data_IF_212362270343
#
_entry.id   IF_212362270343
#
_cell.length_a   1.000
_cell.length_b   1.000
_cell.length_c   1.000
_cell.angle_alpha   90.00
_cell.angle_beta   90.00
_cell.angle_gamma   90.00
#
_symmetry.space_group_name_H-M   'P 1'
#
loop_
_entity.id
_entity.type
_entity.pdbx_description
1 polymer ?
#
# COMPACT_ATOMS: atom_id res chain seq x y z
N UNK A 1 24.52 -6.16 10.27
CA UNK A 1 25.10 -5.11 9.44
C UNK A 1 24.48 -4.28 8.24
N UNK A 2 24.26 -3.39 8.49
CA UNK A 2 22.88 -1.92 7.86
C UNK A 2 24.21 -1.56 6.59
N UNK A 3 24.61 -2.28 5.87
CA UNK A 3 24.50 -1.73 4.56
C UNK A 3 24.50 -0.33 3.97
N UNK A 4 25.48 0.65 4.01
CA UNK A 4 24.79 1.81 3.67
C UNK A 4 25.05 2.19 2.59
N UNK A 5 24.22 2.35 1.88
CA UNK A 5 24.42 2.51 0.13
C UNK A 5 25.31 3.48 0.11
N UNK A 6 25.88 3.65 -1.16
CA UNK A 6 27.15 4.35 -1.33
C UNK A 6 26.19 6.01 -2.00
N UNK A 7 27.42 7.19 -1.40
CA UNK A 7 26.58 8.17 -1.36
C UNK A 7 25.83 8.77 -2.66
N UNK A 8 26.66 7.90 -3.97
CA UNK A 8 25.80 8.47 -5.19
C UNK A 8 24.53 7.70 -5.63
N UNK A 9 23.95 6.62 -4.56
CA UNK A 9 22.83 5.83 -4.69
C UNK A 9 21.87 6.82 -4.34
N UNK A 10 22.23 7.37 -3.11
CA UNK A 10 21.29 7.95 -2.50
C UNK A 10 21.00 9.34 -3.13
N UNK A 11 21.95 9.96 -3.78
CA UNK A 11 21.63 10.68 -4.88
C UNK A 11 20.67 10.38 -5.82
N UNK A 12 21.16 9.49 -6.22
CA UNK A 12 20.26 8.95 -7.26
C UNK A 12 18.80 8.24 -6.96
N UNK A 13 18.75 7.77 -5.56
CA UNK A 13 17.04 7.59 -5.41
C UNK A 13 16.49 9.07 -4.83
N UNK A 14 17.01 9.92 -4.09
CA UNK A 14 16.50 11.15 -4.40
C UNK A 14 16.24 12.26 -5.27
N UNK A 15 16.69 11.87 -6.18
CA UNK A 15 16.63 12.90 -7.57
C UNK A 15 15.23 12.27 -8.84
N UNK A 16 15.58 10.52 -8.80
CA UNK A 16 14.05 10.11 -8.92
C UNK A 16 13.05 9.89 -8.04
N UNK A 17 13.03 9.90 -6.53
CA UNK A 17 12.23 10.60 -6.20
C UNK A 17 11.30 11.95 -6.55
N UNK A 18 11.88 12.71 -6.63
CA UNK A 18 12.07 14.21 -7.23
C UNK A 18 11.17 14.25 -8.36
N UNK A 19 11.42 13.50 -9.32
CA UNK A 19 11.01 13.65 -10.68
C UNK A 19 9.67 12.42 -10.75
N UNK A 20 9.47 11.81 -9.58
CA UNK A 20 8.34 10.82 -9.44
C UNK A 20 7.33 11.86 -8.87
N UNK A 21 7.62 12.68 -7.57
CA UNK A 21 6.69 13.81 -6.89
C UNK A 21 6.61 14.98 -8.04
N UNK A 22 6.80 14.84 -9.04
CA UNK A 22 6.59 16.01 -10.25
C UNK A 22 7.28 17.36 -10.00
N UNK A 23 8.63 17.16 -9.14
CA UNK A 23 9.31 18.41 -8.87
C UNK A 23 10.43 18.58 -10.34
N UNK A 24 10.52 17.84 -11.27
CA UNK A 24 10.91 17.80 -12.37
C UNK A 24 10.02 17.07 -13.46
N UNK A 25 10.03 17.30 -14.15
CA UNK A 25 8.76 16.61 -15.85
C UNK A 25 9.75 16.55 -16.60
N UNK A 26 9.37 15.38 -17.63
CA UNK A 26 10.13 15.51 -18.81
C UNK A 26 10.67 16.60 -19.82
N UNK A 27 11.71 16.60 -20.22
CA UNK A 27 12.17 17.79 -20.62
C UNK A 27 12.65 18.44 -19.69
N UNK A 28 12.99 18.62 -18.57
CA UNK A 28 13.30 19.76 -17.96
C UNK A 28 14.56 19.26 -17.30
N UNK A 29 15.51 20.41 -17.21
CA UNK A 29 16.77 20.56 -17.15
C UNK A 29 17.37 20.39 -15.31
N UNK A 30 17.87 19.60 -15.61
CA UNK A 30 18.24 19.18 -13.86
C UNK A 30 19.53 20.52 -13.93
N UNK A 31 19.47 20.44 -12.70
CA UNK A 31 20.59 21.45 -12.00
C UNK A 31 22.12 20.81 -12.31
N UNK A 32 23.24 21.67 -12.59
CA UNK A 32 24.69 21.39 -13.13
C UNK A 32 25.18 20.57 -11.75
N UNK A 33 26.20 20.00 -12.09
CA UNK A 33 26.72 19.09 -11.22
C UNK A 33 27.56 19.81 -9.92
N UNK A 34 28.31 21.06 -10.38
CA UNK A 34 28.61 21.90 -9.34
C UNK A 34 27.55 22.36 -8.27
N UNK A 35 26.18 22.70 -8.81
CA UNK A 35 25.12 23.15 -7.93
C UNK A 35 24.64 22.11 -6.94
N UNK A 36 24.70 21.15 -7.80
CA UNK A 36 23.97 19.88 -6.61
C UNK A 36 24.97 19.43 -6.00
N UNK A 37 26.19 19.24 -6.18
CA UNK A 37 27.71 19.41 -5.47
C UNK A 37 27.28 19.89 -3.90
N UNK A 38 27.10 21.67 -4.00
CA UNK A 38 27.15 22.70 -3.14
C UNK A 38 25.45 22.03 -2.32
N UNK A 39 24.53 21.83 -3.23
CA UNK A 39 23.13 21.96 -2.42
C UNK A 39 23.11 20.58 -1.53
N UNK A 40 23.71 19.48 -2.14
CA UNK A 40 23.86 18.32 -1.25
C UNK A 40 24.74 17.77 -0.29
N UNK A 41 26.14 18.72 -0.37
CA UNK A 41 27.17 19.09 0.50
C UNK A 41 28.19 17.77 0.35
N UNK A 42 28.24 17.15 -1.09
CA UNK A 42 28.66 16.02 -1.58
C UNK A 42 30.03 16.53 -2.92
N UNK A 43 30.91 15.49 -3.02
CA UNK A 43 32.13 15.95 -4.02
C UNK A 43 31.38 15.84 -5.22
N UNK A 44 31.98 16.62 -6.69
CA UNK A 44 31.39 16.63 -8.20
C UNK A 44 31.26 15.73 -8.63
N UNK A 45 32.57 14.82 -8.02
CA UNK A 45 32.38 13.30 -8.62
C UNK A 45 31.36 12.13 -8.42
N UNK A 46 30.79 12.08 -6.82
CA UNK A 46 29.93 11.62 -6.84
C UNK A 46 28.42 12.17 -7.24
N UNK A 47 28.36 13.48 -7.57
CA UNK A 47 26.90 13.60 -8.68
C UNK A 47 27.57 13.36 -10.17
N UNK A 48 28.40 13.54 -9.86
CA UNK A 48 28.64 12.96 -11.66
C UNK A 48 28.30 11.51 -11.55
N UNK A 49 28.69 10.57 -10.52
CA UNK A 49 28.37 9.39 -11.04
C UNK A 49 27.14 8.88 -10.78
N UNK A 50 26.21 9.42 -9.96
CA UNK A 50 24.81 9.79 -9.73
C UNK A 50 24.24 9.72 -11.00
N UNK A 51 24.48 11.43 -11.75
CA UNK A 51 23.79 11.39 -13.26
C UNK A 51 24.00 10.32 -14.25
N UNK A 52 25.39 10.04 -14.37
CA UNK A 52 26.18 8.54 -15.20
C UNK A 52 24.92 7.58 -15.17
N UNK A 53 24.62 7.07 -13.70
CA UNK A 53 23.89 6.07 -13.62
C UNK A 53 22.45 6.11 -13.92
N UNK A 54 21.93 7.69 -13.59
CA UNK A 54 20.66 7.85 -13.89
C UNK A 54 20.61 7.56 -15.51
N UNK A 55 21.57 7.94 -16.83
CA UNK A 55 21.51 8.02 -18.04
C UNK A 55 21.70 6.56 -18.48
N UNK A 56 22.62 6.14 -17.74
CA UNK A 56 22.53 4.42 -18.07
C UNK A 56 21.21 3.73 -17.74
N UNK A 57 20.41 4.26 -16.50
CA UNK A 57 19.02 3.56 -16.58
C UNK A 57 18.24 4.43 -17.37
N UNK A 58 18.69 5.45 -18.22
CA UNK A 58 17.77 5.73 -19.43
C UNK A 58 16.43 7.17 -18.58
N UNK A 59 16.80 7.32 -17.54
CA UNK A 59 15.87 8.40 -16.56
C UNK A 59 16.31 9.86 -17.33
N UNK A 60 17.49 10.29 -17.73
CA UNK A 60 18.11 11.05 -17.73
C UNK A 60 19.33 10.84 -19.13
N UNK A 61 19.21 12.39 -19.48
CA UNK A 61 19.99 12.73 -21.07
C UNK A 61 20.85 13.77 -20.93
N UNK A 62 22.54 13.21 -21.59
CA UNK A 62 23.37 14.45 -20.99
C UNK A 62 23.45 15.20 -22.74
N UNK A 63 23.48 16.59 -23.02
CA UNK A 63 23.92 17.19 -24.03
C UNK A 63 25.04 18.01 -23.80
N UNK A 64 25.91 17.37 -24.35
CA UNK A 64 27.28 18.47 -24.63
C UNK A 64 27.23 19.62 -24.50
N UNK A 65 27.02 20.64 -23.55
CA UNK A 65 27.50 21.83 -23.69
C UNK A 65 26.16 22.29 -23.35
N UNK A 66 24.69 21.60 -23.46
CA UNK A 66 23.52 21.91 -22.60
C UNK A 66 22.91 21.44 -21.25
N UNK A 67 23.73 20.68 -20.82
CA UNK A 67 23.53 19.87 -19.69
C UNK A 67 22.76 18.45 -19.99
N UNK A 68 22.50 18.35 -18.52
CA UNK A 68 21.39 17.11 -18.46
C UNK A 68 20.09 17.16 -18.37
N UNK A 69 18.99 16.52 -18.96
CA UNK A 69 17.54 16.85 -19.27
C UNK A 69 17.10 15.35 -18.24
N UNK A 70 16.02 15.37 -17.64
CA UNK A 70 14.67 14.16 -18.12
C UNK A 70 14.45 13.71 -19.00
N UNK A 71 14.71 12.57 -19.55
CA UNK A 71 14.68 12.07 -20.55
C UNK A 71 13.24 10.98 -20.03
N UNK A 72 12.87 10.62 -18.99
CA UNK A 72 12.06 9.73 -18.58
C UNK A 72 11.88 9.83 -17.07
N UNK A 73 10.52 9.61 -16.35
CA UNK A 73 10.27 9.92 -15.15
C UNK A 73 10.70 8.11 -14.43
N UNK A 74 11.06 7.80 -13.66
CA UNK A 74 10.87 6.28 -13.30
C UNK A 74 9.30 6.50 -12.91
N UNK A 75 8.85 5.39 -13.87
CA UNK A 75 7.54 4.62 -13.31
C UNK A 75 7.98 4.38 -11.76
N UNK A 76 6.98 5.39 -11.09
CA UNK A 76 7.25 4.63 -9.66
C UNK A 76 7.42 2.84 -10.07
N UNK A 77 8.20 2.53 -9.74
CA UNK A 77 8.85 1.15 -9.61
C UNK A 77 7.29 0.81 -9.13
N UNK A 78 6.56 0.35 -10.05
CA UNK A 78 5.42 -0.21 -9.49
C UNK A 78 5.22 -1.48 -8.25
N UNK A 79 5.56 -1.27 -7.31
CA UNK A 79 5.51 -1.21 -5.96
C UNK A 79 4.19 -1.72 -5.52
N UNK A 80 4.06 -2.74 -6.58
CA UNK A 80 2.18 -3.38 -5.81
C UNK A 80 2.61 -3.74 -5.07
N UNK A 81 1.43 -3.81 -4.38
CA UNK A 81 1.69 -4.87 -2.83
C UNK A 81 1.04 -5.60 -3.14
N UNK A 82 1.64 -6.87 -3.19
CA UNK A 82 1.62 -8.31 -3.62
C UNK A 82 0.78 -8.54 -2.55
N UNK A 83 -0.44 -8.53 -2.89
CA UNK A 83 -1.83 -9.66 -2.02
C UNK A 83 -1.42 -10.80 -2.68
N UNK A 84 -0.75 -11.47 -2.06
CA UNK A 84 -1.16 -13.19 -2.35
C UNK A 84 -0.05 -14.34 -1.46
N UNK A 85 -1.02 -15.46 -1.15
CA UNK A 85 -0.06 -16.38 -0.39
C UNK A 85 0.96 -16.35 -0.34
N UNK A 86 1.89 -15.89 -0.41
CA UNK A 86 3.46 -15.85 0.23
C UNK A 86 3.57 -16.88 1.51
N UNK A 87 3.73 -17.99 1.07
CA UNK A 87 4.11 -19.20 1.98
C UNK A 87 3.18 -19.39 3.07
N UNK A 88 1.57 -19.71 2.83
CA UNK A 88 0.67 -19.75 3.43
C UNK A 88 0.36 -18.92 5.44
N UNK A 89 0.72 -17.82 5.53
CA UNK A 89 1.08 -17.02 6.25
C UNK A 89 -0.46 -16.13 6.01
N UNK A 90 -1.26 -16.34 6.55
CA UNK A 90 -1.92 -14.78 7.05
C UNK A 90 -1.22 -13.31 7.53
N UNK A 91 -1.06 -12.49 6.19
CA UNK A 91 -0.11 -11.25 6.68
C UNK A 91 -0.98 -10.22 6.55
N UNK A 92 -1.51 -9.41 7.88
CA UNK A 92 -1.97 -8.01 7.57
C UNK A 92 -1.32 -6.96 6.28
N UNK A 93 -2.19 -6.49 5.46
CA UNK A 93 -1.78 -5.92 4.41
C UNK A 93 -0.82 -4.73 4.88
N UNK A 94 -0.70 -4.18 5.56
CA UNK A 94 -0.14 -2.79 6.36
C UNK A 94 1.35 -3.77 6.89
N UNK A 95 1.63 -4.93 7.07
CA UNK A 95 2.86 -5.57 7.51
C UNK A 95 3.60 -5.73 6.50
N UNK A 96 2.70 -6.22 5.32
CA UNK A 96 3.24 -6.47 4.00
C UNK A 96 3.86 -5.32 3.00
N UNK A 97 3.29 -3.97 3.55
CA UNK A 97 3.79 -2.57 2.90
C UNK A 97 5.21 -2.42 3.89
N UNK A 98 5.38 -2.52 5.02
CA UNK A 98 6.34 -2.46 5.84
C UNK A 98 7.76 -3.07 5.91
N UNK A 99 7.09 -4.43 5.56
CA UNK A 99 8.29 -5.45 5.34
C UNK A 99 9.22 -4.63 3.85
N UNK A 100 8.45 -4.29 2.89
CA UNK A 100 9.16 -3.92 1.74
C UNK A 100 9.64 -2.35 2.18
N UNK A 101 9.85 -1.71 2.81
CA UNK A 101 10.58 -0.90 3.74
C UNK A 101 9.46 0.87 2.76
N UNK A 102 8.21 0.75 3.12
CA UNK A 102 7.24 1.74 2.43
C UNK A 102 7.04 2.56 4.26
N UNK A 103 6.21 3.35 3.82
CA UNK A 103 5.93 4.06 5.24
C UNK A 103 3.79 3.59 5.04
N UNK A 104 3.56 2.68 5.71
CA UNK A 104 2.42 2.47 5.60
C UNK A 104 1.23 3.81 6.53
N UNK A 105 0.52 4.48 6.33
CA UNK A 105 -0.26 4.54 6.96
C UNK A 105 -1.78 4.50 7.02
N UNK A 106 -3.06 4.89 7.72
CA UNK A 106 -4.10 4.58 7.22
C UNK A 106 -4.79 5.69 8.50
N UNK A 107 -6.52 5.91 7.22
CA UNK A 107 -7.26 6.78 8.08
C UNK A 107 -8.48 6.40 8.69
N UNK A 108 -8.75 6.04 9.65
CA UNK A 108 -9.96 5.33 10.15
C UNK A 108 -10.92 6.80 9.84
N UNK A 109 -11.77 6.37 9.10
CA UNK A 109 -12.88 7.53 8.34
C UNK A 109 -14.14 7.05 9.54
N UNK A 110 -14.54 5.96 9.28
CA UNK A 110 -15.48 5.48 10.56
C UNK A 110 -15.31 4.11 11.50
N UNK A 111 -15.87 4.47 12.62
CA UNK A 111 -15.69 3.27 13.53
C UNK A 111 -16.88 3.14 14.32
N UNK A 112 -18.19 2.28 14.28
CA UNK A 112 -19.58 1.93 14.71
C UNK A 112 -20.12 0.53 15.53
N UNK A 113 -20.49 0.84 16.16
CA UNK A 113 -21.57 -0.26 16.22
C UNK A 113 -22.81 -0.48 16.06
N UNK A 114 -23.07 -1.21 15.34
CA UNK A 114 -24.26 -0.95 14.57
C UNK A 114 -25.01 -2.86 14.49
N UNK A 115 -26.60 -2.82 14.90
CA UNK A 115 -27.05 -4.30 14.35
C UNK A 115 -26.43 -5.25 13.36
N UNK A 116 -26.38 -6.44 13.53
CA UNK A 116 -26.29 -7.31 11.92
C UNK A 116 -27.79 -7.46 11.34
N UNK A 117 -27.77 -6.84 10.51
CA UNK A 117 -28.73 -7.34 9.87
C UNK A 117 -28.97 -7.39 8.30
N UNK A 118 -29.80 -8.11 7.41
CA UNK A 118 -29.22 -8.37 5.92
C UNK A 118 -28.63 -8.90 5.67
N UNK A 119 -28.05 -9.39 4.70
CA UNK A 119 -26.87 -9.80 4.17
C UNK A 119 -25.46 -10.05 5.64
N UNK A 120 -24.91 -8.89 6.03
CA UNK A 120 -24.23 -9.09 7.35
C UNK A 120 -24.89 -10.35 8.35
N UNK A 121 -25.94 -10.10 8.74
CA UNK A 121 -26.80 -11.18 9.26
C UNK A 121 -26.36 -12.57 9.06
N UNK A 122 -26.56 -12.82 7.90
CA UNK A 122 -26.60 -14.23 7.13
C UNK A 122 -24.86 -14.27 6.81
N UNK A 123 -23.58 -13.26 6.77
CA UNK A 123 -22.42 -13.40 7.45
C UNK A 123 -21.76 -13.68 8.94
N UNK A 124 -22.37 -13.48 9.71
CA UNK A 124 -22.53 -13.43 11.45
C UNK A 124 -23.68 -13.50 11.56
N UNK A 125 -24.13 -15.29 11.85
CA UNK A 125 -25.57 -15.57 12.25
C UNK A 125 -25.90 -15.27 13.71
N UNK A 126 -24.15 -15.68 14.56
CA UNK A 126 -24.36 -16.10 15.91
C UNK A 126 -24.45 -14.76 16.56
N UNK A 127 -24.18 -13.73 16.29
CA UNK A 127 -23.97 -12.14 16.37
C UNK A 127 -25.18 -11.36 16.13
N UNK A 128 -25.58 -10.14 17.33
CA UNK A 128 -26.79 -9.73 17.34
C UNK A 128 -25.80 -7.89 16.88
N UNK A 129 -25.05 -7.64 17.14
CA UNK A 129 -24.29 -6.39 16.45
C UNK A 129 -22.97 -6.91 16.08
N UNK A 130 -22.29 -5.71 14.95
CA UNK A 130 -20.72 -5.51 14.25
C UNK A 130 -20.45 -4.75 14.87
N UNK A 131 -19.14 -4.10 14.85
CA UNK A 131 -18.71 -3.24 14.48
C UNK A 131 -18.12 -3.28 13.26
N UNK A 132 -18.47 -1.94 12.44
CA UNK A 132 -18.35 -1.51 10.99
C UNK A 132 -16.86 -0.59 11.23
N UNK A 133 -16.35 -0.67 10.67
CA UNK A 133 -15.29 -0.07 9.81
C UNK A 133 -14.66 0.39 8.91
N UNK A 134 -14.55 1.88 8.43
CA UNK A 134 -14.25 2.37 7.06
C UNK A 134 -12.99 2.81 7.25
N UNK A 135 -12.02 2.63 6.65
CA UNK A 135 -10.39 2.49 6.42
C UNK A 135 -9.70 3.49 5.08
N UNK A 136 -9.25 4.53 4.93
CA UNK A 136 -7.82 4.54 4.10
C UNK A 136 -7.00 4.41 4.35
N UNK A 137 -6.25 3.30 3.58
CA UNK A 137 -5.24 3.08 3.79
C UNK A 137 -4.24 3.89 2.59
N UNK A 138 -2.94 4.42 3.22
CA UNK A 138 -2.04 4.84 2.19
C UNK A 138 -0.69 4.28 2.30
N UNK A 139 0.41 4.69 0.98
CA UNK A 139 1.54 4.39 0.80
C UNK A 139 2.33 5.75 0.40
N UNK A 140 3.33 6.53 1.62
CA UNK A 140 3.86 7.32 1.30
C UNK A 140 2.75 8.75 1.16
N UNK A 141 1.86 8.76 2.53
CA UNK A 141 0.81 9.74 2.52
C UNK A 141 -0.01 9.88 1.15
N UNK A 142 -0.29 8.58 0.29
CA UNK A 142 -0.68 8.38 -1.11
C UNK A 142 -1.78 7.26 -1.13
N UNK A 143 -3.34 7.69 -1.19
CA UNK A 143 -4.30 6.67 -0.83
C UNK A 143 -4.20 5.63 -1.75
N UNK A 144 -4.54 4.18 -0.87
CA UNK A 144 -4.27 3.09 -2.17
C UNK A 144 -4.98 1.97 -2.36
N UNK A 145 -5.92 2.30 -0.82
CA UNK A 145 -6.99 1.03 -1.03
C UNK A 145 -7.87 1.58 0.16
N UNK A 146 -8.94 1.66 0.08
CA UNK A 146 -10.40 1.69 0.66
C UNK A 146 -10.87 0.36 1.69
N UNK A 147 -11.00 0.56 2.59
CA UNK A 147 -12.05 -0.96 2.99
C UNK A 147 -13.21 -1.03 4.14
N UNK A 148 -13.91 -1.32 4.07
CA UNK A 148 -15.43 -1.65 4.54
C UNK A 148 -15.30 -3.00 5.68
N UNK A 149 -15.22 -2.84 7.13
CA UNK A 149 -14.44 -3.79 8.02
C UNK A 149 -15.68 -4.59 8.56
N UNK A 150 -16.46 -5.32 8.95
CA UNK A 150 -17.46 -5.69 9.99
C UNK A 150 -16.75 -6.53 10.71
N UNK A 151 -16.79 -6.97 11.91
CA UNK A 151 -16.21 -7.97 13.03
C UNK A 151 -17.42 -7.67 14.35
N UNK A 152 -17.78 -9.01 14.52
CA UNK A 152 -18.90 -9.44 15.79
C UNK A 152 -18.52 -9.00 16.89
N UNK A 153 -19.32 -8.03 16.87
CA UNK A 153 -19.00 -7.30 18.87
C UNK A 153 -19.10 -7.95 19.93
N UNK A 154 -19.86 -9.31 19.98
CA UNK A 154 -19.73 -10.35 20.99
C UNK A 154 -18.29 -11.00 21.02
N UNK A 155 -17.57 -11.22 19.96
CA UNK A 155 -16.19 -11.54 19.97
C UNK A 155 -15.43 -10.65 20.08
N UNK A 156 -15.52 -9.13 19.70
CA UNK A 156 -14.21 -8.41 19.96
C UNK A 156 -15.22 -7.20 20.44
N UNK A 157 -15.90 -7.74 21.53
CA UNK A 157 -16.48 -6.77 22.39
C UNK A 157 -15.79 -5.08 23.24
N UNK A 158 -14.88 -5.06 23.21
CA UNK A 158 -13.64 -4.13 23.31
C UNK A 158 -13.78 -3.46 22.00
N UNK A 159 -13.43 -3.37 20.80
CA UNK A 159 -12.63 -2.87 19.71
C UNK A 159 -12.94 -1.47 19.50
N UNK A 160 -13.97 -1.25 20.43
CA UNK A 160 -14.32 0.42 20.42
C UNK A 160 -13.25 1.37 20.95
N UNK A 161 -12.23 0.98 21.98
CA UNK A 161 -11.46 0.77 22.94
C UNK A 161 -10.12 0.98 22.57
N UNK A 162 -9.80 0.30 21.40
CA UNK A 162 -8.81 0.02 20.32
C UNK A 162 -8.45 1.32 19.59
N UNK A 163 -7.17 1.59 19.01
CA UNK A 163 -6.86 2.30 18.13
C UNK A 163 -6.18 1.80 16.88
N UNK A 164 -7.15 1.63 15.95
CA UNK A 164 -6.84 1.22 14.74
C UNK A 164 -6.54 2.63 13.37
N UNK A 165 -6.35 3.63 13.90
CA UNK A 165 -5.49 4.19 12.99
C UNK A 165 -3.87 3.76 13.27
N UNK A 166 -3.37 3.55 14.66
CA UNK A 166 -1.79 3.24 14.91
C UNK A 166 -1.77 1.57 14.68
N UNK A 167 -3.23 1.33 15.36
CA UNK A 167 -2.81 -0.80 15.32
C UNK A 167 -3.45 -1.42 14.37
N UNK A 168 -2.95 -2.74 14.07
CA UNK A 168 -3.22 -3.56 12.99
C UNK A 168 -4.46 -4.06 13.27
N UNK A 169 -5.68 -4.36 12.78
CA UNK A 169 -6.88 -5.10 13.11
C UNK A 169 -6.28 -6.45 13.90
N UNK A 170 -5.71 -7.04 12.78
CA UNK A 170 -4.71 -8.69 13.44
C UNK A 170 -4.65 -8.58 14.39
N UNK A 171 -3.23 -7.29 14.50
CA UNK A 171 -2.63 -7.34 15.55
C UNK A 171 -3.68 -7.51 17.00
N UNK A 172 -4.86 -6.23 17.09
CA UNK A 172 -6.08 -6.53 17.69
C UNK A 172 -6.81 -7.97 18.05
N UNK A 173 -6.76 -8.66 16.99
CA UNK A 173 -7.18 -10.18 17.25
C UNK A 173 -6.74 -11.36 17.68
N UNK A 174 -5.64 -10.59 17.69
CA UNK A 174 -4.13 -11.72 18.23
C UNK A 174 -4.00 -11.39 19.58
N UNK A 175 -4.39 -10.16 20.00
CA UNK A 175 -4.98 -9.63 21.76
C UNK A 175 -5.78 -11.08 22.15
N UNK A 176 -6.91 -11.44 21.55
CA UNK A 176 -8.51 -11.92 22.21
C UNK A 176 -8.30 -13.33 21.50
N UNK A 177 -6.81 -14.19 21.39
CA UNK A 177 -6.50 -14.95 20.46
C UNK A 177 -7.95 -15.69 19.65
N UNK A 178 -8.02 -15.04 19.28
CA UNK A 178 -8.96 -14.82 17.42
C UNK A 178 -8.23 -14.15 16.59
N UNK A 179 -7.10 -14.81 16.46
CA UNK A 179 -7.04 -14.08 14.95
C UNK A 179 -7.24 -15.46 13.67
N UNK A 180 -7.17 -14.48 12.60
CA UNK A 180 -7.51 -15.33 11.07
C UNK A 180 -6.38 -16.40 11.10
N UNK A 181 -7.34 -17.89 11.03
CA UNK A 181 -6.35 -18.87 10.88
C UNK A 181 -6.52 -19.59 9.32
N UNK A 182 -7.30 -18.84 8.68
CA UNK A 182 -8.00 -19.32 7.47
C UNK A 182 -8.81 -17.81 6.64
N UNK A 183 -8.40 -17.90 5.20
CA UNK A 183 -8.94 -16.48 4.92
C UNK A 183 -9.36 -16.60 3.28
N UNK A 184 -10.45 -16.57 3.19
CA UNK A 184 -10.72 -16.74 1.81
C UNK A 184 -10.96 -15.34 1.06
N UNK A 185 -10.49 -14.78 -0.16
CA UNK A 185 -9.89 -14.01 -0.99
C UNK A 185 -10.72 -14.05 -2.83
N UNK A 186 -11.60 -13.05 -2.74
CA UNK A 186 -12.65 -13.09 -3.58
C UNK A 186 -11.93 -12.08 -4.25
N UNK A 187 -11.23 -11.66 -5.34
CA UNK A 187 -11.10 -11.15 -6.20
C UNK A 187 -11.56 -10.49 -7.59
N UNK A 188 -12.21 -9.05 -8.03
CA UNK A 188 -13.05 -8.77 -8.83
C UNK A 188 -12.37 -7.43 -9.71
N UNK A 189 -12.59 -6.99 -10.40
CA UNK A 189 -12.18 -6.02 -11.46
C UNK A 189 -13.51 -5.21 -11.70
N UNK A 190 -13.90 -3.93 -11.03
CA UNK A 190 -14.99 -3.48 -10.48
C UNK A 190 -14.99 -2.14 -10.92
N UNK A 191 -15.95 -1.41 -10.46
CA UNK A 191 -15.81 0.25 -10.62
C UNK A 191 -16.52 0.46 -8.90
N UNK A 192 -15.74 1.06 -8.30
CA UNK A 192 -16.03 1.50 -6.61
C UNK A 192 -16.97 1.89 -6.51
N UNK A 193 -17.66 2.16 -5.02
CA UNK A 193 -18.52 2.78 -5.01
C UNK A 193 -18.04 4.63 -5.20
N UNK A 194 -19.15 5.37 -5.63
CA UNK A 194 -19.15 7.07 -6.08
C UNK A 194 -17.82 7.59 -4.58
N UNK A 195 -18.50 7.32 -3.49
CA UNK A 195 -17.59 7.66 -2.14
C UNK A 195 -16.29 7.22 -1.94
N UNK A 196 -15.97 5.97 -2.29
CA UNK A 196 -14.72 5.03 -2.47
C UNK A 196 -13.78 5.75 -3.46
N UNK A 197 -14.27 6.16 -4.36
CA UNK A 197 -13.79 6.82 -5.39
C UNK A 197 -12.99 8.07 -5.29
N UNK A 198 -13.66 8.93 -4.37
CA UNK A 198 -13.60 10.10 -3.83
C UNK A 198 -12.71 10.08 -3.13
N UNK A 199 -12.67 8.89 -2.29
CA UNK A 199 -11.36 8.75 -0.87
C UNK A 199 -10.12 8.72 -1.65
N UNK A 200 -10.41 7.28 -2.93
CA UNK A 200 -9.04 7.05 -3.56
C UNK A 200 -8.28 8.05 -4.60
N UNK A 201 -8.99 9.40 -4.38
CA UNK A 201 -8.60 10.30 -5.82
C UNK A 201 -8.88 9.47 -7.11
N UNK A 202 -9.46 8.30 -7.14
CA UNK A 202 -9.50 7.64 -8.12
C UNK A 202 -11.12 8.14 -9.44
N UNK A 203 -10.71 8.64 -10.74
CA UNK A 203 -11.12 8.39 -11.30
C UNK A 203 -12.88 7.70 -11.60
N UNK A 204 -14.06 8.48 -11.41
CA UNK A 204 -15.31 7.88 -11.30
C UNK A 204 -15.30 6.75 -12.52
N UNK A 205 -15.11 6.42 -13.67
CA UNK A 205 -15.03 5.76 -14.35
C UNK A 205 -13.58 4.78 -14.12
N UNK A 206 -13.05 4.71 -13.39
CA UNK A 206 -11.91 3.71 -13.44
C UNK A 206 -12.24 2.55 -12.63
N UNK A 207 -11.90 1.35 -13.01
CA UNK A 207 -11.91 -0.03 -11.95
C UNK A 207 -10.77 0.02 -10.86
N UNK A 208 -11.25 -0.99 -10.41
CA UNK A 208 -10.27 -1.19 -9.59
C UNK A 208 -10.14 -2.27 -8.73
N UNK A 209 -9.58 -3.21 -8.48
CA UNK A 209 -9.15 -4.38 -7.66
C UNK A 209 -10.21 -4.08 -6.11
N UNK A 210 -11.57 -4.68 -6.89
CA UNK A 210 -12.16 -5.14 -5.84
C UNK A 210 -12.24 -6.68 -4.86
N UNK A 211 -11.59 -6.39 -3.76
CA UNK A 211 -11.43 -8.00 -3.61
C UNK A 211 -12.36 -7.91 -1.72
N UNK A 212 -13.16 -8.53 -1.54
CA UNK A 212 -13.76 -9.70 -0.51
C UNK A 212 -12.84 -10.64 0.33
N UNK A 213 -12.57 -10.39 1.61
CA UNK A 213 -12.33 -11.28 2.54
C UNK A 213 -13.44 -11.59 3.63
N UNK A 214 -13.36 -13.58 3.83
CA UNK A 214 -14.03 -14.10 4.79
C UNK A 214 -12.74 -14.06 5.68
N UNK A 215 -12.75 -14.07 6.96
CA UNK A 215 -11.93 -14.57 7.74
C UNK A 215 -12.21 -15.60 8.71
N UNK A 216 -12.09 -16.99 9.04
CA UNK A 216 -12.15 -17.29 9.85
C UNK A 216 -10.95 -17.82 11.32
N UNK A 217 -11.41 -18.40 12.32
CA UNK A 217 -10.60 -18.12 13.41
C UNK A 217 -10.40 -20.00 13.15
N UNK A 218 -9.43 -20.49 14.08
CA UNK A 218 -9.03 -21.86 14.75
C UNK A 218 -10.28 -22.50 14.49
N UNK A 219 -11.39 -22.13 15.20
CA UNK A 219 -12.36 -22.98 15.65
C UNK A 219 -13.42 -22.81 14.45
N UNK A 220 -13.26 -22.29 12.99
CA UNK A 220 -13.85 -22.34 11.72
C UNK A 220 -14.95 -21.03 12.27
N UNK A 221 -14.56 -20.23 13.30
CA UNK A 221 -15.65 -18.97 13.36
C UNK A 221 -15.77 -17.99 12.74
N UNK A 222 -16.22 -17.10 11.46
CA UNK A 222 -15.84 -16.47 10.84
C UNK A 222 -15.69 -15.16 11.64
N UNK A 223 -14.80 -14.57 11.90
CA UNK A 223 -14.83 -13.10 12.71
C UNK A 223 -14.23 -12.15 11.64
N UNK A 224 -14.16 -11.77 10.90
CA UNK A 224 -14.34 -10.44 9.53
C UNK A 224 -14.66 -10.92 8.31
N UNK A 225 -15.42 -10.45 7.84
CA UNK A 225 -16.03 -9.80 6.76
C UNK A 225 -15.33 -8.40 6.18
N UNK A 226 -14.43 -8.41 5.26
CA UNK A 226 -14.08 -6.92 4.75
C UNK A 226 -14.41 -6.80 2.73
N UNK A 227 -14.48 -5.84 2.80
CA UNK A 227 -14.77 -5.09 1.22
C UNK A 227 -13.95 -4.65 1.03
N UNK A 228 -12.82 -4.42 0.07
CA UNK A 228 -11.64 -3.72 0.09
C UNK A 228 -11.46 -3.53 -1.45
N UNK A 229 -11.17 -2.03 -1.82
CA UNK A 229 -11.21 -1.67 -3.28
C UNK A 229 -9.51 -0.75 -3.36
N UNK A 230 -8.75 -1.11 -4.05
CA UNK A 230 -7.23 -1.05 -4.36
C UNK A 230 -7.04 -0.54 -5.68
N UNK A 231 -6.30 0.69 -5.69
CA UNK A 231 -5.95 1.11 -6.52
C UNK A 231 -5.18 -0.12 -7.85
N UNK A 232 -5.27 -0.30 -8.77
CA UNK A 232 -4.40 -0.97 -9.37
C UNK A 232 -2.79 -0.38 -9.60
N UNK A 233 -2.55 0.63 -10.07
CA UNK A 233 -0.94 1.24 -10.00
C UNK A 233 -0.43 0.46 -8.28
N UNK A 234 -0.71 0.61 -7.68
CA UNK A 234 0.09 0.11 -6.25
C UNK A 234 -0.72 -1.13 -5.56
N UNK A 235 -1.38 -2.27 -6.44
CA UNK A 235 -1.70 -3.46 -6.27
C UNK A 235 -1.37 -4.60 -7.38
N UNK A 236 -0.60 -5.57 -7.08
CA UNK A 236 -0.58 -7.16 -7.70
C UNK A 236 -1.22 -8.08 -6.74
N UNK A 237 -1.91 -8.97 -7.26
CA UNK A 237 -1.90 -10.56 -6.81
C UNK A 237 -0.99 -11.74 -7.19
N UNK A 238 -0.42 -12.21 -7.03
CA UNK A 238 0.66 -13.28 -7.04
C UNK A 238 -0.01 -14.54 -6.50
N UNK A 239 -0.71 -15.82 -7.27
CA UNK A 239 -0.86 -16.70 -6.73
C UNK A 239 0.56 -17.78 -7.41
N UNK A 240 0.75 -19.05 -6.24
CA UNK A 240 1.61 -19.91 -6.78
C UNK A 240 0.89 -21.26 -7.14
N UNK A 241 0.74 -21.58 -7.48
CA UNK A 241 0.28 -23.34 -8.02
C UNK A 241 1.59 -24.41 -7.94
N UNK A 242 1.31 -24.96 -6.98
CA UNK A 242 2.18 -26.38 -6.92
C UNK A 242 1.40 -27.66 -7.32
N UNK A 243 2.02 -28.19 -8.16
CA UNK A 243 1.17 -29.52 -8.86
C UNK A 243 1.64 -30.74 -8.08
N UNK A 244 0.70 -30.76 -7.11
CA UNK A 244 0.61 -32.21 -6.40
C UNK A 244 0.63 -33.09 -7.53
N UNK A 245 1.84 -34.28 -7.42
CA UNK A 245 2.00 -35.10 -7.94
C UNK A 245 1.95 -36.72 -7.49
#
# INVERSE_FOLDING_TARGET
MIEYDAIYVQLMKSLKEKMIHGEYRIGDKLDSERVMAAQYGINRMTVHNALKALEEEGYVKAYRGRGTFVARIPEEPSRKIEIGADSGAVISLSRGIRQRGYRSSRDVISFEKCPAEGEIKEMFPYTSHVFVMLRLSKINDRPYAVQKTYIPAEVFWDADRYDFAEGSLYDYMDTKDRYPAEVESYLRIDLPPAEYAQLLDNPPDKKVFAVTYLAYDRQGLMIEYTLSYHLPQYTSFTYVTERKI
#
